data_IF_732908693536
#
_entry.id   IF_732908693536
#
_cell.length_a   1.000
_cell.length_b   1.000
_cell.length_c   1.000
_cell.angle_alpha   90.00
_cell.angle_beta   90.00
_cell.angle_gamma   90.00
#
_symmetry.space_group_name_H-M   'P 1'
#
loop_
_entity.id
_entity.type
_entity.pdbx_description
1 polymer ?
#
# COMPACT_ATOMS: atom_id res chain seq x y z
N UNK A 1 -35.37 4.83 19.64
CA UNK A 1 -35.09 6.56 18.62
C UNK A 1 -34.20 6.58 18.80
N UNK A 2 -33.36 5.85 17.81
CA UNK A 2 -31.90 6.33 17.49
C UNK A 2 -32.13 6.71 16.00
N UNK A 3 -32.54 7.62 15.83
CA UNK A 3 -33.01 8.15 14.42
C UNK A 3 -31.45 9.36 13.89
N UNK A 4 -30.16 9.23 14.53
CA UNK A 4 -29.27 9.68 13.58
C UNK A 4 -28.31 8.58 13.45
N UNK A 5 -27.76 9.07 12.20
CA UNK A 5 -26.76 7.92 12.15
C UNK A 5 -25.39 7.94 12.84
N UNK A 6 -24.89 6.83 12.87
CA UNK A 6 -23.84 7.25 13.83
C UNK A 6 -22.78 6.32 12.92
N UNK A 7 -21.80 7.06 13.02
CA UNK A 7 -20.07 6.76 11.88
C UNK A 7 -19.21 6.24 12.89
N UNK A 8 -18.63 5.54 13.10
CA UNK A 8 -17.17 5.31 14.18
C UNK A 8 -16.35 4.66 12.60
N UNK A 9 -15.66 6.30 12.56
CA UNK A 9 -14.33 5.74 11.86
C UNK A 9 -13.16 5.67 11.94
N UNK A 10 -12.29 4.47 12.22
CA UNK A 10 -10.81 4.16 12.87
C UNK A 10 -10.28 4.36 11.76
N UNK A 11 -9.26 4.90 11.46
CA UNK A 11 -8.16 5.17 10.15
C UNK A 11 -6.81 4.29 11.36
N UNK A 12 -6.60 3.64 10.64
CA UNK A 12 -4.86 2.87 10.49
C UNK A 12 -5.24 1.88 12.17
N UNK A 13 -6.60 1.24 11.94
CA UNK A 13 -6.52 0.19 13.02
C UNK A 13 -5.46 -0.42 13.50
N UNK A 14 -4.92 -1.26 12.81
CA UNK A 14 -3.91 -2.19 12.66
C UNK A 14 -2.86 -1.83 14.37
N UNK A 15 -2.92 -0.26 13.61
CA UNK A 15 -1.99 0.26 14.84
C UNK A 15 -2.05 0.54 16.27
N UNK A 16 -3.87 0.87 16.34
CA UNK A 16 -4.57 0.93 17.73
C UNK A 16 -4.83 -0.36 18.03
N UNK A 17 -4.45 -1.51 17.37
CA UNK A 17 -4.95 -3.06 17.75
C UNK A 17 -3.66 -3.82 18.25
N UNK A 18 -2.54 -2.97 19.17
CA UNK A 18 -1.59 -3.99 19.46
C UNK A 18 -1.94 -5.09 20.75
N UNK A 19 -0.91 -6.06 21.09
CA UNK A 19 -1.57 -7.10 21.51
C UNK A 19 -1.69 -6.94 23.01
N UNK A 20 -1.66 -6.06 23.64
CA UNK A 20 -2.26 -5.27 24.91
C UNK A 20 -2.78 -4.24 25.33
N UNK A 21 -3.12 -4.10 23.87
CA UNK A 21 -4.65 -2.55 23.92
C UNK A 21 -5.70 -2.66 24.20
N UNK A 22 -6.01 -4.53 24.05
CA UNK A 22 -7.62 -4.43 24.56
C UNK A 22 -8.49 -3.85 23.75
N UNK A 23 -8.39 -3.55 22.47
CA UNK A 23 -9.24 -2.65 21.85
C UNK A 23 -10.08 -3.82 20.83
N UNK A 24 -9.60 -4.68 20.02
CA UNK A 24 -10.51 -6.25 19.31
C UNK A 24 -10.93 -6.44 20.44
N UNK A 25 -10.78 -6.89 21.48
CA UNK A 25 -11.87 -7.49 22.24
C UNK A 25 -12.87 -6.31 22.68
N UNK A 26 -12.64 -5.60 23.09
CA UNK A 26 -13.62 -4.15 23.46
C UNK A 26 -14.59 -4.27 22.11
N UNK A 27 -13.91 -3.82 21.13
CA UNK A 27 -14.58 -4.00 19.49
C UNK A 27 -15.46 -4.86 19.83
N UNK A 28 -15.56 -6.24 19.77
CA UNK A 28 -16.18 -7.37 19.50
C UNK A 28 -16.87 -7.83 20.81
N UNK A 29 -17.06 -7.29 21.93
CA UNK A 29 -18.01 -7.29 23.32
C UNK A 29 -19.20 -5.99 22.82
N UNK A 30 -18.50 -4.61 22.66
CA UNK A 30 -19.74 -4.13 22.37
C UNK A 30 -20.74 -4.40 20.96
N UNK A 31 -19.75 -4.99 19.97
CA UNK A 31 -20.45 -5.51 18.91
C UNK A 31 -21.76 -6.91 19.03
N UNK A 32 -21.42 -7.74 19.97
CA UNK A 32 -22.23 -8.74 20.31
C UNK A 32 -23.52 -8.15 21.24
N UNK A 33 -22.60 -7.25 21.97
CA UNK A 33 -24.01 -6.96 23.22
C UNK A 33 -24.70 -6.22 22.47
N UNK A 34 -24.28 -4.96 22.02
CA UNK A 34 -25.34 -3.32 21.76
C UNK A 34 -25.31 -3.03 20.59
N UNK A 35 -24.32 -2.91 20.02
CA UNK A 35 -24.25 -2.24 18.41
C UNK A 35 -24.88 -2.78 17.43
N UNK A 36 -24.54 -4.30 17.43
CA UNK A 36 -25.48 -4.93 16.30
C UNK A 36 -27.08 -4.65 16.33
N UNK A 37 -27.51 -4.33 17.40
CA UNK A 37 -28.74 -4.00 17.49
C UNK A 37 -29.67 -2.34 16.82
N UNK A 38 -28.40 -1.74 16.81
CA UNK A 38 -28.58 0.23 16.33
C UNK A 38 -28.14 -0.20 14.95
N UNK A 39 -29.35 -0.33 14.23
CA UNK A 39 -29.35 -0.21 12.44
C UNK A 39 -28.92 0.73 11.91
N UNK A 40 -28.68 1.70 12.57
CA UNK A 40 -28.26 3.54 12.34
C UNK A 40 -26.72 3.46 12.82
N UNK A 41 -26.20 2.38 13.48
CA UNK A 41 -24.60 2.15 14.06
C UNK A 41 -23.82 1.95 12.39
N UNK A 42 -22.88 2.48 12.29
CA UNK A 42 -21.78 1.82 11.10
C UNK A 42 -20.19 1.84 11.59
N UNK A 43 -19.50 1.17 11.14
CA UNK A 43 -18.19 0.95 11.68
C UNK A 43 -17.39 0.79 10.84
N UNK A 44 -16.18 1.64 10.35
CA UNK A 44 -15.27 1.66 8.99
C UNK A 44 -14.39 1.82 9.63
N UNK A 45 -13.18 0.99 9.12
CA UNK A 45 -11.78 0.64 9.80
C UNK A 45 -10.78 0.29 8.43
N UNK A 46 -9.53 1.43 8.63
CA UNK A 46 -9.05 0.95 7.15
C UNK A 46 -7.36 0.76 7.95
N UNK A 47 -6.56 0.57 7.51
CA UNK A 47 -5.10 0.32 7.76
C UNK A 47 -4.58 0.14 6.00
N UNK A 48 -2.88 0.67 6.15
CA UNK A 48 -2.18 -0.05 5.41
C UNK A 48 -1.86 -0.87 5.04
N UNK A 49 -1.64 -2.46 6.63
CA UNK A 49 -1.44 -3.31 6.96
C UNK A 49 -2.46 -4.69 6.11
N UNK A 50 -2.79 -4.96 5.01
CA UNK A 50 -3.71 -5.98 4.43
C UNK A 50 -3.30 -6.82 5.14
N UNK A 51 -2.05 -7.80 5.33
CA UNK A 51 -1.68 -9.24 5.97
C UNK A 51 -3.02 -8.72 7.88
N UNK A 52 -2.05 -8.32 8.13
CA UNK A 52 -3.04 -8.10 9.49
C UNK A 52 -4.15 -7.70 9.32
N UNK A 53 -4.67 -6.84 8.66
CA UNK A 53 -6.28 -6.87 8.10
C UNK A 53 -6.52 -8.29 8.19
N UNK A 54 -6.18 -8.84 6.86
CA UNK A 54 -6.97 -10.22 6.86
C UNK A 54 -6.77 -11.25 7.96
N UNK A 55 -5.86 -11.29 8.35
CA UNK A 55 -5.41 -12.56 9.62
C UNK A 55 -6.23 -12.24 11.09
N UNK A 56 -6.32 -10.90 11.22
CA UNK A 56 -6.83 -10.51 12.60
C UNK A 56 -8.23 -9.94 12.27
N UNK A 57 -9.24 -9.62 11.39
CA UNK A 57 -9.99 -8.99 11.19
C UNK A 57 -10.94 -10.24 10.16
N UNK A 58 -10.58 -10.74 9.01
CA UNK A 58 -11.34 -11.37 8.25
C UNK A 58 -10.71 -12.88 8.19
N UNK A 59 -9.92 -13.57 8.89
CA UNK A 59 -9.62 -15.04 8.56
C UNK A 59 -9.68 -15.43 10.31
N UNK A 60 -9.80 -14.30 11.24
CA UNK A 60 -9.87 -15.15 12.55
C UNK A 60 -10.87 -15.79 12.83
N UNK A 61 -10.58 -17.37 13.79
CA UNK A 61 -12.07 -17.77 14.47
C UNK A 61 -12.83 -17.00 15.16
N UNK A 62 -12.82 -16.09 15.16
CA UNK A 62 -13.46 -15.59 16.24
C UNK A 62 -13.56 -13.77 16.34
N UNK A 63 -14.25 -13.01 16.76
CA UNK A 63 -14.47 -11.74 16.61
C UNK A 63 -15.11 -10.86 15.81
N UNK A 64 -14.83 -9.57 15.33
CA UNK A 64 -15.66 -9.68 14.12
C UNK A 64 -15.63 -9.97 12.31
N UNK A 65 -14.84 -11.34 12.37
CA UNK A 65 -15.20 -11.80 11.42
C UNK A 65 -16.30 -12.34 10.41
N UNK A 66 -17.03 -12.50 11.34
CA UNK A 66 -18.91 -12.87 10.91
C UNK A 66 -19.31 -11.45 11.25
N UNK A 67 -18.93 -10.39 11.28
CA UNK A 67 -19.69 -8.95 11.02
C UNK A 67 -19.35 -8.39 9.85
N UNK A 68 -18.51 -8.68 9.51
CA UNK A 68 -17.58 -7.52 8.01
C UNK A 68 -18.78 -7.99 6.99
N UNK A 69 -19.58 -6.63 6.76
CA UNK A 69 -20.80 -6.87 5.71
C UNK A 69 -19.91 -5.91 4.36
N UNK A 70 -18.80 -5.35 4.32
CA UNK A 70 -18.56 -4.60 3.12
C UNK A 70 -16.48 -5.09 3.36
N UNK A 71 -16.17 -4.86 2.14
CA UNK A 71 -14.39 -5.08 2.43
C UNK A 71 -14.61 -4.05 0.68
N UNK A 72 -13.34 -2.94 1.40
CA UNK A 72 -12.94 -2.35 -0.19
C UNK A 72 -11.71 -2.24 -0.14
N UNK A 73 -10.67 -3.50 -1.24
CA UNK A 73 -9.54 -3.02 -1.19
C UNK A 73 -9.32 -2.04 -2.50
N UNK A 74 -8.66 -1.08 -2.02
CA UNK A 74 -8.34 0.54 -2.92
C UNK A 74 -7.13 -0.22 -3.32
N UNK A 75 -7.37 -0.20 -4.80
CA UNK A 75 -6.04 -0.50 -6.12
C UNK A 75 -5.69 0.64 -6.52
N UNK A 76 -4.31 0.60 -7.03
CA UNK A 76 -3.60 1.47 -7.42
C UNK A 76 -4.74 2.40 -8.88
N UNK A 77 -4.65 3.03 -9.38
CA UNK A 77 -5.28 3.88 -10.43
C UNK A 77 -4.99 3.38 -11.87
N UNK A 78 -6.17 2.92 -12.34
CA UNK A 78 -5.59 2.52 -13.95
C UNK A 78 -5.09 3.71 -14.67
N UNK A 79 -4.79 3.53 -15.88
CA UNK A 79 -4.42 4.18 -17.04
C UNK A 79 -5.62 5.38 -17.25
N UNK A 80 -6.80 4.66 -17.32
CA UNK A 80 -7.71 6.03 -17.51
C UNK A 80 -7.84 7.00 -16.15
N UNK A 81 -8.04 5.91 -14.99
CA UNK A 81 -8.39 6.66 -14.13
C UNK A 81 -7.15 8.03 -13.30
N UNK A 82 -6.13 7.57 -13.97
CA UNK A 82 -5.12 8.23 -13.74
C UNK A 82 -4.91 9.67 -14.40
N UNK A 83 -5.55 9.36 -16.25
CA UNK A 83 -5.78 10.77 -16.10
C UNK A 83 -6.64 11.57 -16.25
N UNK A 84 -8.03 10.58 -15.81
CA UNK A 84 -9.12 11.59 -14.79
C UNK A 84 -8.54 12.17 -13.56
N UNK A 85 -7.61 11.57 -13.20
CA UNK A 85 -7.06 12.40 -11.61
C UNK A 85 -5.99 13.60 -12.36
N UNK A 86 -5.79 13.17 -13.22
CA UNK A 86 -4.34 14.39 -13.61
C UNK A 86 -5.44 15.58 -14.19
N UNK A 87 -6.33 15.52 -14.76
CA UNK A 87 -7.55 16.69 -15.84
C UNK A 87 -8.05 17.27 -13.76
N UNK A 88 -8.25 16.66 -13.25
CA UNK A 88 -8.86 17.52 -12.05
C UNK A 88 -7.73 18.13 -11.33
N UNK A 89 -6.08 17.62 -11.42
CA UNK A 89 -5.30 18.69 -11.41
C UNK A 89 -5.49 20.03 -11.80
N UNK A 90 -5.83 19.54 -12.85
CA UNK A 90 -5.10 20.72 -13.98
C UNK A 90 -4.03 20.49 -14.79
N UNK A 91 -3.42 19.41 -14.47
CA UNK A 91 -2.96 18.62 -15.61
C UNK A 91 -3.49 18.57 -17.35
N UNK A 92 -3.56 19.57 -17.92
CA UNK A 92 -3.33 18.67 -19.19
C UNK A 92 -2.57 18.32 -20.12
N UNK A 93 -2.41 16.68 -19.93
CA UNK A 93 -1.63 16.24 -20.96
C UNK A 93 -2.04 15.75 -22.19
N UNK A 94 -0.90 15.38 -23.18
CA UNK A 94 -1.60 13.72 -24.15
C UNK A 94 -1.68 13.18 -23.49
N UNK A 95 -2.28 12.09 -24.62
CA UNK A 95 -2.65 10.74 -23.93
C UNK A 95 -1.09 9.90 -23.38
N UNK A 96 -0.31 10.19 -24.98
CA UNK A 96 1.16 9.49 -24.87
C UNK A 96 1.89 10.13 -23.58
N UNK A 97 1.68 11.56 -23.61
CA UNK A 97 2.55 11.76 -22.22
C UNK A 97 2.02 11.05 -20.58
N UNK A 98 0.32 11.05 -20.22
CA UNK A 98 -0.48 10.43 -19.59
C UNK A 98 0.41 8.83 -19.05
N UNK A 99 0.42 8.16 -20.55
CA UNK A 99 1.23 7.14 -20.38
C UNK A 99 2.26 7.36 -19.82
N UNK A 100 3.28 7.54 -20.39
CA UNK A 100 4.56 8.01 -19.86
C UNK A 100 5.14 7.86 -18.18
N UNK A 101 4.30 8.83 -17.81
CA UNK A 101 4.16 8.86 -16.53
C UNK A 101 3.61 7.84 -15.60
N UNK A 102 2.39 7.44 -15.75
CA UNK A 102 1.83 6.00 -15.88
C UNK A 102 2.81 4.77 -15.63
N UNK A 103 3.63 4.62 -16.40
CA UNK A 103 4.71 3.61 -17.02
C UNK A 103 6.03 4.29 -15.49
N UNK A 104 6.08 5.42 -15.74
CA UNK A 104 6.99 5.26 -14.33
C UNK A 104 6.27 5.34 -12.85
N UNK A 105 5.83 6.03 -13.02
CA UNK A 105 5.31 5.98 -11.68
C UNK A 105 4.16 4.93 -10.69
N UNK A 106 3.04 4.30 -11.95
CA UNK A 106 2.47 3.75 -11.68
C UNK A 106 0.82 3.93 -11.46
N UNK A 107 -0.32 3.51 -10.96
CA UNK A 107 -1.29 4.33 -10.77
C UNK A 107 -1.41 4.40 -9.30
N UNK A 108 -0.12 4.96 -8.35
CA UNK A 108 -0.31 5.27 -7.11
C UNK A 108 -0.55 7.11 -7.29
N UNK A 109 -1.34 6.91 -6.33
CA UNK A 109 -2.27 8.39 -6.00
C UNK A 109 -1.32 9.72 -5.68
N UNK A 110 -0.40 8.82 -4.54
CA UNK A 110 0.73 9.95 -3.72
C UNK A 110 1.39 9.86 -4.48
N UNK A 111 2.19 9.60 -5.55
CA UNK A 111 3.02 9.91 -6.71
C UNK A 111 2.59 10.49 -7.81
N UNK A 112 1.54 10.14 -8.15
CA UNK A 112 0.74 11.30 -9.12
C UNK A 112 0.38 12.61 -8.90
N UNK A 113 0.37 13.02 -7.64
CA UNK A 113 0.19 13.98 -6.71
C UNK A 113 1.19 15.18 -6.69
N UNK A 114 2.52 14.74 -6.82
CA UNK A 114 3.26 15.30 -7.09
C UNK A 114 3.58 16.20 -8.51
N UNK A 115 2.82 15.82 -9.81
CA UNK A 115 3.06 15.89 -11.28
C UNK A 115 2.28 17.30 -11.02
N UNK A 116 3.12 18.16 -11.93
CA UNK A 116 3.17 19.80 -11.99
C UNK A 116 2.29 20.04 -12.58
N UNK A 117 1.49 21.76 -13.18
CA UNK A 117 0.93 22.12 -13.94
C UNK A 117 2.18 22.54 -15.32
N UNK A 118 1.54 22.57 -16.26
CA UNK A 118 2.64 23.63 -17.31
C UNK A 118 4.00 22.83 -17.87
N UNK A 119 4.51 21.85 -17.37
CA UNK A 119 5.31 20.77 -17.84
C UNK A 119 5.04 19.43 -18.53
N UNK A 120 5.68 18.83 -19.13
CA UNK A 120 5.82 17.70 -20.20
C UNK A 120 5.98 16.85 -19.26
N UNK A 121 5.37 15.73 -19.49
CA UNK A 121 5.83 14.20 -19.30
C UNK A 121 7.15 14.13 -19.08
N UNK A 122 8.21 14.66 -19.43
CA UNK A 122 9.91 14.35 -19.73
C UNK A 122 10.63 15.40 -18.48
N UNK A 123 9.69 16.30 -18.69
CA UNK A 123 10.02 17.55 -17.41
C UNK A 123 9.61 17.04 -16.25
N UNK A 124 8.52 16.73 -16.01
CA UNK A 124 7.83 15.63 -14.07
C UNK A 124 9.02 14.57 -14.24
N UNK A 125 9.07 13.96 -14.96
CA UNK A 125 9.96 12.67 -14.89
C UNK A 125 11.14 12.74 -14.73
N UNK A 126 11.86 14.24 -15.05
CA UNK A 126 13.06 14.51 -14.97
C UNK A 126 13.40 15.32 -13.45
N UNK A 127 12.43 16.00 -13.04
CA UNK A 127 12.21 16.27 -11.39
C UNK A 127 11.73 15.39 -10.83
N UNK A 128 11.17 14.27 -11.06
CA UNK A 128 10.89 13.61 -9.83
C UNK A 128 11.85 12.95 -9.58
N UNK A 129 12.41 11.61 -10.86
CA UNK A 129 13.22 10.85 -10.96
C UNK A 129 15.25 10.99 -11.16
N UNK A 130 15.54 12.30 -11.32
CA UNK A 130 16.74 12.73 -11.96
C UNK A 130 17.08 13.76 -11.08
N UNK A 131 16.54 14.55 -10.30
CA UNK A 131 17.00 15.77 -9.28
C UNK A 131 17.99 15.00 -7.98
N UNK A 132 18.44 15.50 -7.31
CA UNK A 132 19.13 15.18 -6.26
C UNK A 132 18.20 15.18 -4.81
N UNK A 133 16.68 16.48 -5.23
CA UNK A 133 15.60 16.49 -4.48
C UNK A 133 14.42 15.91 -4.67
N UNK A 134 14.64 15.09 -5.94
CA UNK A 134 13.13 14.77 -6.95
C UNK A 134 12.97 13.32 -5.84
N UNK A 135 11.28 13.31 -5.72
CA UNK A 135 10.82 12.56 -4.56
C UNK A 135 11.40 11.15 -4.95
N UNK A 136 11.43 10.63 -5.97
CA UNK A 136 11.81 9.13 -6.47
C UNK A 136 13.09 8.66 -6.99
N UNK A 137 13.98 10.18 -6.61
CA UNK A 137 15.39 9.64 -6.64
C UNK A 137 15.72 8.66 -5.52
N UNK A 138 15.64 8.82 -4.27
CA UNK A 138 15.43 8.16 -3.23
C UNK A 138 14.84 7.03 -2.99
N UNK A 139 13.69 6.91 -3.32
CA UNK A 139 12.83 6.22 -3.09
C UNK A 139 12.89 4.76 -2.79
N UNK A 140 13.57 4.14 -3.90
CA UNK A 140 13.76 2.70 -3.98
C UNK A 140 14.54 2.29 -2.76
N UNK A 141 15.84 3.60 -2.09
CA UNK A 141 15.82 3.11 -0.95
C UNK A 141 15.41 3.08 0.30
N UNK A 142 14.48 4.36 0.76
CA UNK A 142 14.10 4.84 1.83
C UNK A 142 12.51 3.38 1.56
N UNK A 143 11.70 3.31 0.41
CA UNK A 143 11.10 2.33 0.96
C UNK A 143 11.29 1.10 1.36
N UNK A 144 12.56 0.13 0.66
CA UNK A 144 13.11 -0.96 1.01
C UNK A 144 13.37 -1.02 2.51
N UNK A 145 13.68 0.13 2.98
CA UNK A 145 14.25 0.23 4.52
C UNK A 145 12.73 0.10 5.49
N UNK A 146 11.84 0.98 5.06
CA UNK A 146 10.87 1.08 5.66
C UNK A 146 10.28 -0.25 5.93
N UNK A 147 10.10 -1.13 4.81
CA UNK A 147 9.24 -2.72 4.73
C UNK A 147 10.11 -3.80 4.90
N UNK A 148 11.40 -3.69 4.86
CA UNK A 148 12.00 -4.66 5.11
C UNK A 148 13.13 -4.54 6.17
N UNK A 149 13.15 -5.97 7.33
CA UNK A 149 14.26 -5.58 8.06
C UNK A 149 15.72 -5.70 7.29
N UNK A 150 15.77 -6.56 6.97
CA UNK A 150 17.05 -7.13 5.80
C UNK A 150 17.21 -6.18 4.34
N UNK A 151 16.62 -4.97 4.04
CA UNK A 151 16.41 -3.85 3.50
C UNK A 151 17.33 -3.91 2.50
N UNK A 152 19.33 -4.52 2.48
CA UNK A 152 20.30 -4.70 1.48
C UNK A 152 20.20 -5.86 1.18
N UNK A 153 19.82 -7.06 1.26
CA UNK A 153 19.40 -7.55 0.84
C UNK A 153 18.49 -8.00 -0.16
N UNK A 154 17.20 -7.49 -0.06
CA UNK A 154 16.26 -7.16 -0.61
C UNK A 154 16.81 -6.07 -2.36
N UNK A 155 17.76 -5.60 -1.78
CA UNK A 155 18.37 -4.52 -2.87
C UNK A 155 19.33 -5.16 -3.64
N UNK A 156 20.15 -6.29 -3.06
CA UNK A 156 20.81 -6.98 -3.99
C UNK A 156 20.10 -7.57 -4.78
N UNK A 157 18.98 -8.21 -4.26
CA UNK A 157 17.88 -9.00 -5.45
C UNK A 157 17.26 -8.87 -6.32
N UNK A 158 17.21 -7.75 -6.18
CA UNK A 158 16.44 -6.60 -7.21
C UNK A 158 17.36 -6.02 -8.33
N UNK A 159 18.69 -5.71 -7.82
CA UNK A 159 19.49 -5.41 -8.83
C UNK A 159 20.12 -6.61 -9.47
N UNK A 160 20.19 -7.66 -9.38
CA UNK A 160 21.18 -8.39 -9.99
C UNK A 160 19.77 -9.42 -10.89
N UNK A 161 18.89 -9.08 -10.19
CA UNK A 161 17.07 -9.53 -11.59
C UNK A 161 17.39 -8.14 -12.59
N UNK A 162 17.83 -7.10 -12.08
CA UNK A 162 17.93 -5.93 -13.43
C UNK A 162 18.72 -6.41 -14.43
N UNK A 163 19.79 -6.40 -14.09
CA UNK A 163 21.16 -6.71 -14.52
C UNK A 163 21.37 -8.11 -15.71
N UNK A 164 20.29 -9.24 -15.33
CA UNK A 164 20.25 -10.39 -16.39
C UNK A 164 18.67 -10.76 -16.56
N UNK A 165 17.97 -9.37 -16.95
CA UNK A 165 17.22 -9.17 -17.63
C UNK A 165 16.01 -10.23 -17.73
N UNK A 166 15.34 -10.59 -16.60
CA UNK A 166 14.07 -11.52 -16.12
C UNK A 166 14.76 -13.15 -16.75
N UNK A 167 16.10 -13.39 -17.03
CA UNK A 167 16.49 -14.71 -17.13
C UNK A 167 17.36 -15.39 -15.89
N UNK A 168 17.54 -14.92 -14.76
CA UNK A 168 18.00 -15.66 -13.32
C UNK A 168 17.00 -16.60 -12.82
N UNK A 169 17.77 -17.96 -12.51
CA UNK A 169 17.32 -19.10 -11.45
C UNK A 169 17.72 -18.05 -10.41
N UNK A 170 17.40 -19.02 -9.61
CA UNK A 170 17.00 -19.12 -7.79
C UNK A 170 18.38 -19.58 -7.61
N UNK A 171 19.14 -20.30 -8.18
CA UNK A 171 20.26 -20.73 -7.71
C UNK A 171 21.44 -19.80 -8.34
N UNK A 172 21.63 -19.51 -9.26
CA UNK A 172 22.24 -18.20 -9.69
C UNK A 172 22.58 -17.04 -8.80
N UNK A 173 20.64 -16.37 -8.26
CA UNK A 173 20.75 -15.30 -7.49
C UNK A 173 21.28 -15.45 -6.24
N UNK A 174 21.25 -16.55 -5.52
CA UNK A 174 21.31 -17.14 -4.54
C UNK A 174 23.41 -17.41 -4.39
N UNK A 175 23.79 -17.88 -6.06
CA UNK A 175 25.28 -17.36 -6.11
C UNK A 175 26.28 -16.17 -5.84
N UNK A 176 25.39 -15.19 -6.68
CA UNK A 176 25.61 -13.93 -6.91
C UNK A 176 24.90 -12.73 -5.59
N UNK A 177 24.07 -13.01 -4.90
CA UNK A 177 23.97 -12.10 -3.52
C UNK A 177 25.00 -12.83 -2.43
N UNK A 178 25.44 -14.05 -2.85
CA UNK A 178 26.51 -14.12 -1.78
C UNK A 178 25.83 -15.15 -0.50
N UNK A 179 24.44 -15.69 -0.81
CA UNK A 179 23.38 -15.74 0.31
C UNK A 179 23.55 -17.76 0.07
N UNK A 180 23.67 -18.34 1.29
CA UNK A 180 23.30 -19.53 1.59
C UNK A 180 21.75 -20.39 0.91
N UNK A 181 21.62 -21.37 0.36
CA UNK A 181 19.79 -21.63 0.45
C UNK A 181 19.24 -21.91 1.86
N UNK A 182 19.73 -20.96 2.85
CA UNK A 182 19.30 -21.76 4.60
C UNK A 182 18.61 -20.72 5.59
N UNK A 183 17.45 -20.55 5.47
CA UNK A 183 17.05 -19.40 7.02
C UNK A 183 16.69 -18.46 5.86
N UNK A 184 17.35 -17.06 5.27
CA UNK A 184 17.11 -16.28 5.32
C UNK A 184 16.22 -15.93 4.41
N UNK A 185 15.83 -16.96 3.43
CA UNK A 185 15.18 -16.54 2.42
C UNK A 185 13.42 -17.01 3.03
N UNK A 186 13.09 -17.33 4.10
CA UNK A 186 11.72 -17.46 5.02
C UNK A 186 11.12 -16.12 5.47
N UNK A 187 10.36 -16.05 4.82
CA UNK A 187 9.09 -14.75 5.72
C UNK A 187 9.79 -14.28 7.20
N UNK A 188 10.23 -13.41 7.22
CA UNK A 188 10.36 -12.94 9.03
C UNK A 188 9.53 -11.51 8.40
N UNK A 189 8.37 -12.09 8.87
CA UNK A 189 7.24 -10.57 9.22
C UNK A 189 7.64 -10.69 10.30
#
# INVERSE_FOLDING_TARGET
MHDKKIILFFDELPWLATRRSGLLQALDYEWNTEWSQIDTLKLIVCGSASSWILDKLINDKGGLHNRITKTIHLKPFLLKDTAIYLESKGVSLKPIQVLELYMVMGGIPFYLNQVDQGQSSTQIINSLCFQEDGLLFNEFHRLFRSLFDEADVHHKIIREIVKKGNNISRQTLLQSTGHTSGGGFKKTE
#
